data_IF_942040190531
#
_entry.id   IF_942040190531
#
_cell.length_a   1.000
_cell.length_b   1.000
_cell.length_c   1.000
_cell.angle_alpha   90.00
_cell.angle_beta   90.00
_cell.angle_gamma   90.00
#
_symmetry.space_group_name_H-M   'P 1'
#
loop_
_entity.id
_entity.type
_entity.pdbx_description
1 polymer ?
#
# COMPACT_ATOMS: atom_id res chain seq x y z
N UNK A 1 38.37 -16.44 32.05
CA UNK A 1 37.02 -16.52 30.77
C UNK A 1 35.83 -17.27 30.90
N UNK A 2 35.32 -17.99 32.00
CA UNK A 2 33.84 -18.38 31.86
C UNK A 2 33.15 -16.78 32.43
N UNK A 3 34.15 -15.64 32.42
CA UNK A 3 33.14 -14.45 33.37
C UNK A 3 32.54 -13.36 31.92
N UNK A 4 33.36 -13.52 30.89
CA UNK A 4 33.57 -13.21 29.32
C UNK A 4 32.03 -13.83 28.76
N UNK A 5 32.57 -15.06 28.72
CA UNK A 5 31.00 -16.00 28.46
C UNK A 5 29.91 -15.69 28.29
N UNK A 6 29.76 -15.72 30.03
CA UNK A 6 28.20 -15.34 31.10
C UNK A 6 27.87 -13.92 30.69
N UNK A 7 28.49 -12.84 30.49
CA UNK A 7 28.25 -11.52 30.23
C UNK A 7 27.59 -11.65 28.81
N UNK A 8 28.33 -12.26 27.99
CA UNK A 8 28.11 -12.11 26.34
C UNK A 8 26.54 -13.08 25.90
N UNK A 9 26.44 -14.32 26.96
CA UNK A 9 25.30 -14.97 26.83
C UNK A 9 24.09 -14.21 26.98
N UNK A 10 24.02 -13.42 28.39
CA UNK A 10 22.98 -12.36 29.13
C UNK A 10 23.18 -11.41 28.26
N UNK A 11 23.54 -10.77 27.23
CA UNK A 11 23.61 -9.81 26.18
C UNK A 11 22.58 -10.34 25.47
N UNK A 12 22.96 -11.90 24.89
CA UNK A 12 22.13 -12.51 24.19
C UNK A 12 20.62 -12.54 24.08
N UNK A 13 20.52 -13.40 25.05
CA UNK A 13 19.04 -13.73 25.68
C UNK A 13 18.15 -12.20 25.95
N UNK A 14 18.78 -11.28 26.73
CA UNK A 14 18.41 -9.42 26.55
C UNK A 14 17.61 -9.78 24.87
N UNK A 15 18.91 -9.44 23.73
CA UNK A 15 18.49 -8.98 22.81
C UNK A 15 17.53 -9.96 22.23
N UNK A 16 17.41 -11.52 22.85
CA UNK A 16 16.57 -12.19 22.05
C UNK A 16 15.05 -11.90 22.69
N UNK A 17 14.75 -11.30 24.06
CA UNK A 17 13.61 -10.81 24.40
C UNK A 17 13.39 -9.59 23.91
N UNK A 18 14.38 -8.75 23.77
CA UNK A 18 13.79 -7.47 22.86
C UNK A 18 13.25 -7.95 21.63
N UNK A 19 13.56 -8.32 21.06
CA UNK A 19 13.09 -9.24 19.35
C UNK A 19 11.71 -9.73 19.51
N UNK A 20 11.57 -10.47 20.61
CA UNK A 20 10.10 -10.65 21.38
C UNK A 20 9.21 -9.81 21.14
N UNK A 21 9.52 -8.57 21.66
CA UNK A 21 8.00 -7.66 22.02
C UNK A 21 7.98 -6.54 20.72
N UNK A 22 6.30 -6.28 21.24
CA UNK A 22 5.68 -5.57 20.14
C UNK A 22 6.78 -3.80 20.69
N UNK A 23 6.57 -3.43 19.36
CA UNK A 23 7.55 -2.06 18.80
C UNK A 23 7.01 -0.81 20.19
N UNK A 24 5.86 -0.89 20.27
CA UNK A 24 5.38 -0.21 21.19
C UNK A 24 6.28 -0.25 22.68
N UNK A 25 6.12 -1.75 22.88
CA UNK A 25 6.78 -1.64 24.29
C UNK A 25 8.70 -1.13 23.94
N UNK A 26 9.02 -1.68 23.35
CA UNK A 26 10.18 -1.37 22.56
C UNK A 26 10.85 0.37 22.54
N UNK A 27 10.06 1.04 21.88
CA UNK A 27 10.03 2.58 22.05
C UNK A 27 10.04 2.96 23.79
N UNK A 28 9.04 2.51 24.56
CA UNK A 28 9.21 2.48 25.88
C UNK A 28 10.66 2.33 26.58
N UNK A 29 11.08 0.94 26.17
CA UNK A 29 12.04 0.78 26.52
C UNK A 29 13.71 1.16 26.33
N UNK A 30 13.51 2.28 24.88
CA UNK A 30 14.91 3.39 24.90
C UNK A 30 14.70 4.30 26.41
N UNK A 31 13.77 4.97 26.69
CA UNK A 31 13.85 5.59 27.83
C UNK A 31 14.57 5.08 29.09
N UNK A 32 14.79 3.68 29.33
CA UNK A 32 14.87 3.24 30.24
C UNK A 32 16.58 3.14 30.42
N UNK A 33 17.41 3.13 29.42
CA UNK A 33 18.78 2.73 29.60
C UNK A 33 19.39 3.39 28.22
N UNK A 34 20.43 3.82 28.22
CA UNK A 34 21.41 4.25 27.10
C UNK A 34 21.71 3.20 26.18
N UNK A 35 22.19 1.99 26.89
CA UNK A 35 22.64 0.70 26.21
C UNK A 35 21.11 0.09 25.52
N UNK A 36 20.35 -0.01 25.77
CA UNK A 36 18.68 -0.02 25.34
C UNK A 36 18.47 0.55 23.90
N UNK A 37 18.66 2.04 24.63
CA UNK A 37 18.51 3.13 23.10
C UNK A 37 19.07 2.77 22.32
N UNK A 38 20.69 2.50 22.53
CA UNK A 38 21.53 2.68 21.51
C UNK A 38 21.22 1.11 20.34
N UNK A 39 20.96 0.17 21.25
CA UNK A 39 20.85 -1.66 20.95
C UNK A 39 19.43 -1.12 19.55
N UNK A 40 18.29 -0.73 19.96
CA UNK A 40 16.80 -0.40 19.63
C UNK A 40 17.48 0.67 18.62
N UNK A 41 18.36 1.56 18.29
CA UNK A 41 17.98 2.24 17.43
C UNK A 41 19.22 1.21 16.43
N UNK A 42 20.04 0.69 16.82
CA UNK A 42 20.75 0.17 15.92
C UNK A 42 20.18 -0.87 14.26
N UNK A 43 20.68 -0.49 13.27
CA UNK A 43 20.23 -0.85 12.01
C UNK A 43 20.10 -2.59 11.79
N UNK A 44 21.27 -3.14 12.48
CA UNK A 44 21.24 -4.86 12.83
C UNK A 44 19.65 -5.15 14.09
N UNK A 45 19.56 -4.20 14.57
CA UNK A 45 18.33 -4.48 15.84
C UNK A 45 16.79 -4.53 14.95
N UNK A 46 17.00 -3.49 14.14
CA UNK A 46 16.20 -2.74 13.29
C UNK A 46 15.40 -3.85 12.79
N UNK A 47 16.68 -4.53 11.63
CA UNK A 47 16.36 -5.52 10.35
C UNK A 47 16.02 -6.90 11.08
N UNK A 48 16.83 -7.09 12.38
CA UNK A 48 16.62 -8.27 13.14
C UNK A 48 14.96 -8.36 13.48
N UNK A 49 14.52 -7.77 14.19
CA UNK A 49 13.24 -7.12 14.47
C UNK A 49 12.29 -7.32 13.49
N UNK A 50 12.58 -6.93 12.74
CA UNK A 50 11.79 -6.53 11.21
C UNK A 50 11.50 -8.04 10.99
N UNK A 51 12.53 -8.52 10.53
CA UNK A 51 12.62 -9.63 9.83
C UNK A 51 11.71 -11.05 10.43
N UNK A 52 11.81 -10.78 12.05
CA UNK A 52 11.11 -11.84 12.45
C UNK A 52 9.59 -12.09 11.79
N UNK A 53 9.40 -13.71 12.46
CA UNK A 53 7.77 -14.10 12.34
C UNK A 53 6.76 -13.39 12.94
N UNK A 54 6.70 -12.81 12.19
CA UNK A 54 5.51 -11.95 12.97
C UNK A 54 4.16 -13.02 13.26
N UNK A 55 3.31 -12.54 14.02
CA UNK A 55 1.86 -13.03 14.37
C UNK A 55 0.59 -12.01 13.95
N UNK A 56 -0.06 -12.48 12.80
CA UNK A 56 -1.08 -12.00 12.49
C UNK A 56 -2.08 -11.04 13.44
N UNK A 57 -2.48 -11.16 14.83
CA UNK A 57 -2.65 -10.46 16.01
C UNK A 57 -1.57 -9.52 16.28
N UNK A 58 -0.43 -9.29 15.54
CA UNK A 58 0.45 -7.83 15.51
C UNK A 58 -0.37 -6.89 14.82
N UNK A 59 -0.73 -7.20 13.74
CA UNK A 59 -1.33 -6.25 12.56
C UNK A 59 -2.54 -5.63 12.73
N UNK A 60 -2.07 -4.04 12.15
CA UNK A 60 -2.80 -3.27 12.44
C UNK A 60 -3.60 -2.96 10.83
N UNK A 61 -4.67 -2.20 11.12
CA UNK A 61 -5.31 -1.57 10.09
C UNK A 61 -5.19 0.01 10.39
N UNK A 62 -4.53 0.71 8.81
CA UNK A 62 -4.93 1.94 8.78
C UNK A 62 -6.20 2.64 8.11
N UNK A 63 -7.26 3.09 8.61
CA UNK A 63 -7.86 3.97 7.75
C UNK A 63 -7.91 5.36 7.35
N UNK A 64 -7.82 5.52 5.91
CA UNK A 64 -7.98 6.77 5.80
C UNK A 64 -9.15 7.18 5.30
N UNK A 65 -10.06 8.18 6.34
CA UNK A 65 -11.10 8.74 5.69
C UNK A 65 -11.37 10.24 5.85
N UNK A 66 -11.54 10.58 4.81
CA UNK A 66 -12.39 11.58 4.29
C UNK A 66 -13.58 12.28 4.82
N UNK A 67 -13.44 13.83 5.95
CA UNK A 67 -14.52 14.15 6.55
C UNK A 67 -15.24 15.42 5.80
N UNK A 68 -16.07 15.46 5.22
CA UNK A 68 -16.16 16.72 4.43
C UNK A 68 -17.34 17.60 5.15
N UNK A 69 -16.43 18.73 5.04
CA UNK A 69 -16.80 19.81 5.94
C UNK A 69 -17.67 20.83 5.10
N UNK A 70 -17.80 20.99 4.18
CA UNK A 70 -18.33 21.57 2.82
C UNK A 70 -18.34 21.40 1.36
N UNK A 71 -18.87 21.85 0.38
CA UNK A 71 -18.73 20.65 -0.69
C UNK A 71 -17.28 20.97 -1.16
N UNK A 72 -16.34 21.50 -1.25
CA UNK A 72 -14.91 21.81 -1.90
C UNK A 72 -14.16 21.55 -0.36
N UNK A 73 -14.81 21.36 0.39
CA UNK A 73 -13.91 21.45 1.76
C UNK A 73 -13.53 20.40 2.61
N UNK A 74 -12.76 19.01 2.93
CA UNK A 74 -12.69 17.71 3.78
C UNK A 74 -11.57 17.93 4.23
N UNK A 75 -11.70 16.84 5.56
CA UNK A 75 -10.58 16.96 6.07
C UNK A 75 -10.01 15.26 6.03
N UNK A 76 -9.04 14.75 6.28
CA UNK A 76 -8.21 13.57 5.91
C UNK A 76 -7.81 13.16 7.74
N UNK A 77 -8.87 12.08 7.83
CA UNK A 77 -8.24 11.57 9.35
C UNK A 77 -8.07 10.06 9.01
N UNK A 78 -7.31 9.97 9.77
CA UNK A 78 -6.42 8.21 9.75
C UNK A 78 -6.75 7.70 11.32
N UNK A 79 -7.48 6.49 10.97
CA UNK A 79 -7.73 5.73 12.20
C UNK A 79 -6.68 4.70 12.22
N UNK A 80 -6.46 4.34 13.42
CA UNK A 80 -5.49 3.03 13.54
C UNK A 80 -6.46 1.73 14.29
N UNK A 81 -6.77 0.96 13.96
CA UNK A 81 -7.60 -0.13 13.86
C UNK A 81 -7.05 -1.27 14.48
N UNK A 82 -7.43 -2.19 15.48
CA UNK A 82 -6.76 -3.64 15.77
C UNK A 82 -7.97 -4.34 16.09
N UNK A 83 -8.21 -6.16 15.51
CA UNK A 83 -9.09 -6.73 16.52
C UNK A 83 -9.22 -6.33 17.36
N UNK A 84 -10.14 -6.70 18.52
CA UNK A 84 -10.76 -6.84 19.37
C UNK A 84 -10.19 -8.15 20.26
N UNK A 85 -9.43 -7.93 21.60
CA UNK A 85 -8.54 -9.65 21.69
C UNK A 85 -9.98 -10.38 22.77
N UNK A 86 -11.26 -10.15 22.78
CA UNK A 86 -11.88 -10.87 23.63
C UNK A 86 -12.29 -11.94 22.37
N UNK A 87 -12.48 -13.30 21.86
CA UNK A 87 -12.72 -14.03 21.44
C UNK A 87 -13.74 -14.32 20.64
N UNK A 88 -14.81 -13.53 20.99
CA UNK A 88 -16.23 -14.13 20.65
C UNK A 88 -16.84 -12.16 19.63
N UNK A 89 -16.38 -11.65 19.71
CA UNK A 89 -16.56 -9.91 19.00
C UNK A 89 -15.94 -9.74 18.33
N UNK A 90 -16.11 -9.66 17.09
CA UNK A 90 -15.26 -9.30 15.58
C UNK A 90 -15.50 -7.76 15.71
N UNK A 91 -15.13 -7.08 16.69
CA UNK A 91 -15.26 -5.61 16.33
C UNK A 91 -13.81 -5.25 16.11
N UNK A 92 -13.58 -4.13 15.37
CA UNK A 92 -12.69 -3.04 14.97
C UNK A 92 -12.25 -2.06 16.35
N UNK A 93 -11.58 -2.28 16.79
CA UNK A 93 -10.75 -1.82 18.06
C UNK A 93 -10.26 -0.44 17.19
N UNK A 94 -10.21 1.22 18.18
CA UNK A 94 -9.58 1.68 18.01
C UNK A 94 -8.21 2.10 19.45
N UNK A 95 -6.88 1.81 18.77
CA UNK A 95 -6.02 1.63 19.44
C UNK A 95 -5.16 2.97 19.49
N UNK A 96 -4.87 3.77 18.90
CA UNK A 96 -4.71 5.39 18.71
C UNK A 96 -5.32 5.97 18.29
N UNK A 97 -4.82 7.78 19.29
CA UNK A 97 -5.63 8.87 18.68
C UNK A 97 -5.27 9.22 16.95
N UNK A 98 -6.89 9.45 16.83
CA UNK A 98 -7.05 9.90 15.44
C UNK A 98 -5.68 11.11 15.02
N UNK A 99 -5.74 10.92 13.37
CA UNK A 99 -4.22 11.87 13.09
C UNK A 99 -4.64 12.58 11.91
N UNK A 100 -4.58 14.08 12.53
CA UNK A 100 -5.01 14.45 11.09
C UNK A 100 -3.72 15.27 10.08
N UNK A 101 -3.92 14.85 8.55
CA UNK A 101 -3.20 14.99 7.74
C UNK A 101 -2.97 16.30 6.57
N UNK A 102 -2.91 17.62 7.52
CA UNK A 102 -3.21 18.53 6.65
C UNK A 102 -3.19 19.15 5.93
N UNK A 103 -2.05 18.33 5.07
CA UNK A 103 -1.42 18.82 3.74
C UNK A 103 -2.62 18.10 2.69
N UNK A 104 -3.35 17.88 2.77
CA UNK A 104 -3.93 17.43 1.61
C UNK A 104 -6.22 17.81 1.67
N UNK A 105 -6.06 18.40 2.69
CA UNK A 105 -7.74 19.04 3.23
C UNK A 105 -8.30 19.96 2.07
N UNK A 106 -7.22 20.47 0.67
CA UNK A 106 -8.14 21.56 -0.04
C UNK A 106 -7.73 20.86 -1.39
N UNK A 107 -7.64 19.65 -1.66
CA UNK A 107 -7.50 19.06 -3.08
C UNK A 107 -8.69 18.91 -3.59
N UNK A 108 -8.56 19.43 -5.10
CA UNK A 108 -10.45 19.18 -5.85
C UNK A 108 -10.49 17.93 -6.29
N UNK A 109 -9.79 16.17 -5.85
CA UNK A 109 -9.90 15.77 -5.88
C UNK A 109 -9.45 14.11 -5.09
N UNK A 110 -10.42 14.37 -4.15
CA UNK A 110 -10.12 13.12 -2.56
C UNK A 110 -9.88 11.56 -2.99
N UNK A 111 -11.15 11.84 -4.57
CA UNK A 111 -10.71 10.15 -5.11
C UNK A 111 -9.30 9.91 -5.98
N UNK A 112 -8.98 10.93 -5.99
CA UNK A 112 -7.17 10.15 -6.88
C UNK A 112 -6.06 9.97 -5.15
N UNK A 113 -6.67 10.43 -4.43
CA UNK A 113 -5.50 10.44 -3.26
C UNK A 113 -5.49 8.99 -2.90
N UNK A 114 -4.25 8.58 -2.92
CA UNK A 114 -3.65 7.30 -2.63
C UNK A 114 -2.91 7.34 -1.42
N UNK A 115 -3.19 5.71 -0.38
CA UNK A 115 -2.55 5.43 0.53
C UNK A 115 -2.22 4.10 0.11
N UNK A 116 -1.11 4.27 0.39
CA UNK A 116 -0.08 2.96 -0.22
C UNK A 116 1.02 2.82 0.45
N UNK A 117 1.36 1.28 0.51
CA UNK A 117 1.83 0.56 1.97
C UNK A 117 0.50 -0.69 2.55
N UNK A 118 1.35 -0.94 3.66
CA UNK A 118 2.48 -0.65 4.24
C UNK A 118 3.78 -1.66 3.53
N UNK A 119 4.70 -1.24 3.69
CA UNK A 119 6.22 -1.38 3.53
C UNK A 119 7.07 -0.77 4.21
N UNK A 120 7.45 -2.33 5.08
CA UNK A 120 8.78 -2.39 6.27
C UNK A 120 8.17 -0.82 7.49
N UNK A 121 7.28 -0.77 7.65
CA UNK A 121 6.41 0.09 8.62
C UNK A 121 6.65 1.83 8.53
N UNK A 122 6.71 1.61 6.43
CA UNK A 122 6.44 3.44 6.23
C UNK A 122 4.93 2.88 5.15
N UNK A 123 4.53 4.12 5.33
CA UNK A 123 3.04 4.27 4.31
C UNK A 123 3.60 5.23 3.49
N UNK A 124 2.94 5.58 2.24
CA UNK A 124 2.93 6.86 1.50
C UNK A 124 1.44 7.05 1.40
N UNK A 125 1.22 8.53 1.59
CA UNK A 125 -0.13 9.45 1.41
C UNK A 125 0.03 10.77 0.01
N UNK A 126 -0.30 10.42 -1.04
CA UNK A 126 -0.17 11.32 -1.99
C UNK A 126 -1.38 10.93 -2.94
N UNK A 127 -1.60 12.41 -3.45
CA UNK A 127 -2.05 13.15 -4.95
C UNK A 127 -1.57 13.03 -6.05
N UNK A 128 -0.35 12.40 -5.98
CA UNK A 128 0.37 12.05 -7.48
C UNK A 128 1.24 13.72 -7.24
N UNK A 129 0.89 14.34 -7.10
CA UNK A 129 1.81 15.72 -7.19
C UNK A 129 3.14 15.68 -5.62
N UNK A 130 2.34 15.67 -4.45
CA UNK A 130 2.97 15.58 -3.40
C UNK A 130 2.56 14.46 -3.07
N UNK A 131 3.75 13.81 -2.13
CA UNK A 131 4.15 12.70 -1.64
C UNK A 131 4.80 13.08 -0.34
N UNK A 132 4.43 12.52 0.79
CA UNK A 132 4.34 12.52 2.67
C UNK A 132 4.54 10.86 2.68
N UNK A 133 5.63 10.80 2.95
CA UNK A 133 5.98 9.13 3.54
C UNK A 133 6.16 9.59 5.15
N UNK A 134 5.22 8.80 6.10
CA UNK A 134 4.80 8.28 7.28
C UNK A 134 5.45 7.30 8.14
N UNK A 135 5.81 7.50 9.15
CA UNK A 135 5.94 6.13 10.45
C UNK A 135 5.27 6.75 11.01
N UNK A 136 3.97 5.93 11.16
CA UNK A 136 2.62 5.82 12.21
C UNK A 136 3.29 5.45 13.86
N UNK A 137 4.25 4.48 13.82
CA UNK A 137 4.69 4.13 14.93
C UNK A 137 5.18 4.39 16.23
N UNK A 138 6.22 5.38 15.03
CA UNK A 138 7.03 6.63 15.59
C UNK A 138 6.63 8.19 15.77
N UNK A 139 5.52 8.20 14.91
CA UNK A 139 4.63 9.51 15.04
C UNK A 139 5.31 10.74 14.13
N UNK A 140 6.21 9.94 12.71
CA UNK A 140 6.80 10.97 12.46
C UNK A 140 6.81 11.00 10.62
N UNK A 141 6.85 12.24 10.03
CA UNK A 141 6.06 11.98 8.89
C UNK A 141 7.43 13.00 7.98
N UNK A 142 7.70 12.93 6.41
CA UNK A 142 8.48 14.02 5.63
C UNK A 142 7.81 13.95 4.03
N UNK A 143 7.02 15.09 3.85
CA UNK A 143 6.91 15.58 2.43
C UNK A 143 8.29 15.25 1.75
N UNK A 144 8.14 14.67 0.55
CA UNK A 144 9.32 14.46 -0.35
C UNK A 144 9.48 15.44 -1.43
N UNK A 145 10.59 16.32 -1.77
CA UNK A 145 10.92 17.21 -2.70
C UNK A 145 9.90 16.84 -4.11
N UNK A 146 9.44 18.30 -4.61
CA UNK A 146 8.88 17.97 -5.87
C UNK A 146 10.06 16.96 -6.36
N UNK A 147 9.78 16.74 -7.78
CA UNK A 147 10.32 16.31 -8.97
C UNK A 147 10.79 17.61 -9.74
N UNK A 148 12.13 17.83 -9.81
CA UNK A 148 12.87 18.81 -11.19
C UNK A 148 12.22 18.58 -12.42
N UNK A 149 11.31 17.30 -12.84
CA UNK A 149 11.27 17.58 -14.03
C UNK A 149 9.72 17.82 -14.65
N UNK A 150 10.19 18.61 -15.40
CA UNK A 150 8.81 19.63 -15.53
C UNK A 150 8.32 19.58 -17.13
N UNK A 151 6.74 18.99 -17.52
CA UNK A 151 6.96 18.99 -18.22
C UNK A 151 7.05 19.91 -19.49
N UNK A 152 7.44 19.42 -20.85
CA UNK A 152 7.52 20.43 -21.86
C UNK A 152 6.23 21.21 -22.23
N UNK A 153 6.91 22.38 -23.17
CA UNK A 153 5.46 23.70 -22.90
C UNK A 153 4.30 22.97 -23.88
N UNK A 154 4.84 22.22 -24.72
CA UNK A 154 3.59 21.85 -25.78
C UNK A 154 2.66 20.11 -25.30
N UNK A 155 3.16 19.76 -24.07
CA UNK A 155 2.68 18.29 -23.65
C UNK A 155 1.92 18.51 -22.56
N UNK A 156 1.11 17.58 -22.32
CA UNK A 156 0.57 17.38 -20.81
C UNK A 156 0.73 16.34 -20.11
N UNK A 157 1.04 16.33 -18.74
CA UNK A 157 1.53 14.91 -18.02
C UNK A 157 0.24 14.34 -17.62
N UNK A 158 -0.17 13.18 -18.08
CA UNK A 158 -1.46 12.68 -17.43
C UNK A 158 -0.91 11.78 -16.47
N UNK A 159 -1.11 11.52 -14.88
CA UNK A 159 -0.51 11.01 -14.03
C UNK A 159 -0.92 9.12 -14.54
N UNK A 160 -0.16 8.60 -14.78
CA UNK A 160 -0.70 6.89 -14.87
C UNK A 160 -0.53 5.87 -13.94
N UNK A 161 0.49 5.81 -13.06
CA UNK A 161 0.24 5.18 -12.14
C UNK A 161 1.84 5.26 -10.67
N UNK A 162 1.36 5.03 -9.59
CA UNK A 162 2.67 5.78 -8.48
C UNK A 162 2.23 4.36 -7.91
N UNK A 163 3.88 4.24 -7.21
CA UNK A 163 4.04 2.66 -6.36
C UNK A 163 5.68 2.85 -5.55
N UNK A 164 4.91 2.47 -4.30
CA UNK A 164 6.36 2.53 -3.36
C UNK A 164 6.63 1.42 -2.41
N UNK A 165 7.64 1.08 -2.03
CA UNK A 165 8.15 -0.17 -1.77
C UNK A 165 9.55 -0.08 -1.21
N UNK A 166 10.17 -1.22 -0.44
CA UNK A 166 11.54 -1.21 -0.17
C UNK A 166 12.19 -1.98 -0.85
N UNK A 167 13.58 -1.82 -1.35
CA UNK A 167 14.62 -2.10 -2.01
C UNK A 167 15.06 -2.90 -1.31
N UNK A 168 15.05 -4.31 -1.07
CA UNK A 168 15.76 -5.02 0.32
C UNK A 168 17.21 -4.93 -0.63
N UNK A 169 17.46 -5.22 -1.33
CA UNK A 169 18.97 -4.95 -2.51
C UNK A 169 19.92 -3.91 -2.12
N UNK A 170 19.08 -2.76 -2.13
CA UNK A 170 20.01 -1.46 -2.60
C UNK A 170 19.84 -1.08 -1.15
N UNK A 171 18.71 -1.60 0.13
CA UNK A 171 18.47 -1.42 1.31
C UNK A 171 17.44 0.16 1.20
N UNK A 172 17.21 0.33 0.61
CA UNK A 172 16.34 1.80 0.19
C UNK A 172 14.75 1.60 -0.37
N UNK A 173 14.43 2.71 0.49
CA UNK A 173 12.97 3.13 -0.11
C UNK A 173 13.05 3.86 -1.50
N UNK A 174 12.13 3.33 -2.34
CA UNK A 174 11.69 3.94 -3.47
C UNK A 174 10.44 3.80 -3.89
N UNK A 175 10.02 5.20 -4.47
CA UNK A 175 8.72 6.03 -5.23
C UNK A 175 9.01 5.56 -6.77
N UNK A 176 8.26 5.06 -7.40
CA UNK A 176 8.22 4.60 -9.37
C UNK A 176 6.44 5.70 -9.45
N UNK A 177 7.01 6.43 -10.12
CA UNK A 177 5.51 7.36 -10.34
C UNK A 177 5.86 7.27 -12.13
N UNK A 178 4.71 7.23 -13.10
CA UNK A 178 4.82 7.48 -14.09
C UNK A 178 3.70 8.06 -14.91
N UNK A 179 4.20 8.57 -15.97
CA UNK A 179 3.08 9.72 -16.79
C UNK A 179 3.22 9.47 -18.06
N UNK A 180 1.88 9.42 -18.44
CA UNK A 180 1.66 9.57 -19.96
C UNK A 180 2.35 10.92 -20.59
N UNK A 181 3.05 11.14 -21.56
CA UNK A 181 2.85 12.60 -22.04
C UNK A 181 2.43 12.56 -23.52
N UNK A 182 1.24 13.61 -23.31
CA UNK A 182 0.28 13.60 -24.71
C UNK A 182 0.32 15.33 -25.26
N UNK A 183 0.47 15.45 -26.47
CA UNK A 183 0.79 16.34 -27.17
C UNK A 183 -0.55 17.67 -26.51
N UNK A 184 -0.49 18.81 -26.61
CA UNK A 184 -1.21 19.78 -26.45
C UNK A 184 -2.09 20.32 -27.82
N UNK A 185 -3.11 20.42 -27.89
CA UNK A 185 -4.16 19.69 -27.17
C UNK A 185 -3.86 18.47 -27.90
N UNK A 186 -4.84 17.54 -26.76
CA UNK A 186 -5.08 16.11 -26.62
C UNK A 186 -4.69 15.15 -27.78
N UNK A 187 -5.02 15.52 -29.15
CA UNK A 187 -5.72 14.68 -30.01
C UNK A 187 -4.75 15.24 -31.14
N UNK A 188 -3.78 15.94 -31.46
CA UNK A 188 -2.94 16.64 -32.78
C UNK A 188 -1.84 15.53 -32.94
N UNK A 189 -1.22 15.04 -32.45
CA UNK A 189 -0.62 13.68 -32.37
C UNK A 189 -0.41 12.56 -31.71
N UNK A 190 -1.04 11.22 -31.83
CA UNK A 190 -1.09 10.40 -31.34
C UNK A 190 0.25 9.58 -31.35
N UNK A 191 1.41 9.48 -32.15
CA UNK A 191 2.52 9.30 -32.68
C UNK A 191 3.13 10.21 -31.50
N UNK A 192 2.90 11.32 -31.10
CA UNK A 192 4.06 11.83 -30.06
C UNK A 192 3.70 11.00 -28.50
N UNK A 193 2.72 10.60 -27.96
CA UNK A 193 2.49 9.95 -27.09
C UNK A 193 3.33 9.20 -26.39
N UNK A 194 3.85 9.08 -25.32
CA UNK A 194 5.05 8.64 -24.79
C UNK A 194 5.00 8.46 -23.30
N UNK A 195 5.17 6.88 -22.79
CA UNK A 195 5.83 7.07 -20.90
C UNK A 195 6.58 7.27 -20.76
N UNK A 196 6.88 8.38 -19.51
CA UNK A 196 7.81 8.71 -18.94
C UNK A 196 7.90 7.76 -17.43
N UNK A 197 9.11 7.72 -16.63
CA UNK A 197 9.17 6.71 -15.66
C UNK A 197 9.79 7.36 -15.17
N UNK A 198 9.76 7.94 -13.57
CA UNK A 198 10.46 8.75 -12.44
C UNK A 198 10.43 7.40 -11.07
N UNK A 199 12.10 7.67 -10.75
CA UNK A 199 11.95 7.10 -9.74
C UNK A 199 12.82 7.73 -8.60
N UNK A 200 12.20 8.18 -7.59
CA UNK A 200 12.60 8.62 -6.21
C UNK A 200 13.44 7.86 -5.70
N UNK A 201 14.62 8.00 -5.04
CA UNK A 201 15.66 7.39 -3.97
C UNK A 201 15.71 8.02 -2.83
N UNK A 202 15.27 7.33 -1.59
CA UNK A 202 14.86 7.99 -0.45
C UNK A 202 15.94 8.56 0.15
N UNK A 203 16.93 7.55 0.46
CA UNK A 203 18.78 7.72 0.71
C UNK A 203 19.06 8.95 0.41
N UNK A 204 18.95 9.07 -1.00
CA UNK A 204 19.72 10.35 -1.58
C UNK A 204 18.99 11.59 -1.60
N UNK A 205 17.14 11.06 -1.68
CA UNK A 205 16.40 12.12 -1.62
C UNK A 205 16.61 12.80 -2.99
N UNK A 206 16.42 12.08 -4.00
CA UNK A 206 16.70 12.60 -4.98
C UNK A 206 15.77 11.76 -6.34
N UNK A 207 15.35 12.50 -7.54
CA UNK A 207 14.37 11.76 -8.53
C UNK A 207 15.47 11.97 -9.54
N UNK A 208 14.93 10.90 -10.35
CA UNK A 208 16.04 10.72 -11.82
C UNK A 208 14.69 10.22 -12.14
N UNK A 209 14.76 10.16 -13.88
CA UNK A 209 13.77 9.69 -14.95
C UNK A 209 14.86 8.26 -15.37
N UNK A 210 13.73 7.37 -15.73
CA UNK A 210 14.58 6.21 -16.81
C UNK A 210 13.22 6.14 -17.86
N UNK A 211 13.89 5.47 -19.15
CA UNK A 211 13.31 5.56 -19.90
C UNK A 211 12.96 3.66 -20.62
N UNK A 212 11.23 3.43 -20.41
CA UNK A 212 10.36 2.26 -20.71
C UNK A 212 11.13 1.27 -21.33
N UNK A 213 11.25 0.51 -21.45
CA UNK A 213 11.40 0.02 -22.79
C UNK A 213 10.34 -0.02 -24.04
N UNK A 214 9.34 0.03 -23.68
CA UNK A 214 7.65 0.14 -24.54
C UNK A 214 7.81 1.98 -24.81
N UNK A 215 6.97 2.10 -25.82
CA UNK A 215 6.79 3.71 -26.01
C UNK A 215 5.48 3.88 -24.85
N UNK A 216 4.63 3.41 -24.82
CA UNK A 216 3.46 3.18 -24.11
C UNK A 216 3.45 2.27 -23.31
N UNK A 217 3.15 2.37 -21.60
CA UNK A 217 3.08 1.41 -20.88
C UNK A 217 1.24 1.09 -20.76
N UNK A 218 0.76 -0.25 -20.18
CA UNK A 218 -0.31 -0.44 -20.23
C UNK A 218 -1.16 0.24 -19.00
N UNK A 219 -2.21 0.70 -19.43
CA UNK A 219 -3.18 1.79 -18.69
C UNK A 219 -3.56 1.03 -17.32
N UNK A 220 -2.78 1.81 -16.38
CA UNK A 220 -3.50 1.12 -14.88
C UNK A 220 -4.81 1.72 -14.63
N UNK A 221 -5.74 1.11 -13.76
CA UNK A 221 -6.62 0.98 -13.19
C UNK A 221 -6.40 1.91 -11.95
N UNK A 222 -7.00 3.47 -12.04
CA UNK A 222 -7.25 3.86 -10.73
C UNK A 222 -8.08 4.38 -9.19
N UNK A 223 -9.13 2.94 -9.64
CA UNK A 223 -9.63 1.87 -8.49
C UNK A 223 -9.10 1.93 -7.05
N UNK A 224 -10.21 2.17 -6.04
CA UNK A 224 -9.57 1.27 -5.06
C UNK A 224 -9.16 0.01 -4.97
N UNK A 225 -7.94 -0.14 -4.13
CA UNK A 225 -7.12 -1.66 -4.36
C UNK A 225 -7.17 -2.13 -6.06
N UNK A 226 -7.02 -1.01 -6.53
CA UNK A 226 -5.90 -1.58 -7.96
C UNK A 226 -4.51 -1.86 -7.99
N UNK A 227 -3.99 -1.74 -6.22
CA UNK A 227 -2.59 -1.15 -6.33
C UNK A 227 -2.03 -2.65 -5.18
N UNK A 228 -0.69 -3.39 -5.53
CA UNK A 228 -0.41 -4.16 -4.73
C UNK A 228 1.21 -4.15 -3.94
N UNK A 229 2.08 -3.90 -3.14
CA UNK A 229 3.43 -4.19 -3.60
C UNK A 229 3.95 -5.98 -2.51
N UNK A 230 4.44 -6.12 -3.86
CA UNK A 230 4.78 -7.78 -3.23
C UNK A 230 6.23 -8.44 -4.06
N UNK A 231 6.74 -9.23 -3.20
CA UNK A 231 8.05 -9.54 -3.28
C UNK A 231 9.25 -8.14 -4.05
N UNK A 232 9.27 -7.14 -3.71
CA UNK A 232 10.71 -6.06 -4.13
C UNK A 232 9.28 -5.26 -5.44
N UNK A 233 8.27 -5.59 -5.96
CA UNK A 233 7.65 -4.57 -6.61
C UNK A 233 6.43 -4.09 -6.91
N UNK A 234 5.97 -3.30 -7.21
CA UNK A 234 4.68 -2.48 -7.29
C UNK A 234 3.98 -3.13 -8.45
N UNK A 235 2.82 -3.88 -7.86
CA UNK A 235 1.90 -3.87 -9.01
C UNK A 235 0.32 -3.24 -8.74
N UNK A 236 0.07 -3.45 -10.50
CA UNK A 236 -1.79 -2.55 -10.94
C UNK A 236 -2.13 -3.40 -11.29
N UNK A 237 -3.56 -3.43 -11.32
CA UNK A 237 -4.12 -3.69 -12.58
C UNK A 237 -4.56 -2.54 -13.52
N UNK A 238 -4.46 -3.71 -14.91
CA UNK A 238 -4.34 -2.70 -15.83
C UNK A 238 -4.95 -3.20 -17.44
N UNK A 239 -4.59 -2.58 -18.33
CA UNK A 239 -5.04 -3.09 -19.76
C UNK A 239 -3.86 -2.43 -20.67
N UNK A 240 -3.97 -3.68 -21.39
CA UNK A 240 -3.09 -3.60 -21.98
C UNK A 240 -3.45 -2.75 -23.64
N UNK A 241 -2.39 -2.83 -24.68
CA UNK A 241 -3.36 -2.31 -25.88
C UNK A 241 -4.18 -2.85 -27.00
N UNK A 242 -4.41 -3.98 -26.02
CA UNK A 242 -5.87 -4.92 -26.81
C UNK A 242 -6.59 -4.89 -26.30
N UNK A 243 -6.95 -4.19 -24.76
CA UNK A 243 -7.87 -4.04 -23.88
C UNK A 243 -7.76 -5.40 -22.94
N UNK A 244 -6.68 -6.09 -23.00
CA UNK A 244 -7.06 -7.12 -22.34
C UNK A 244 -6.56 -6.84 -20.66
N UNK A 245 -7.26 -7.42 -19.65
CA UNK A 245 -6.70 -7.17 -18.55
C UNK A 245 -5.56 -7.85 -18.10
N UNK A 246 -4.59 -7.14 -17.39
CA UNK A 246 -3.45 -7.21 -17.45
C UNK A 246 -3.63 -7.23 -15.68
N UNK A 247 -1.24 -7.61 -14.69
CA UNK A 247 -1.08 -6.77 -13.91
C UNK A 247 0.11 -6.40 -14.93
N UNK A 248 -0.01 -5.07 -14.39
CA UNK A 248 1.26 -4.36 -14.63
C UNK A 248 1.83 -4.41 -13.41
N UNK A 249 3.93 -4.78 -13.47
CA UNK A 249 4.40 -4.67 -12.39
C UNK A 249 5.52 -3.91 -13.18
N UNK A 250 6.17 -3.07 -11.53
CA UNK A 250 7.51 -2.61 -11.42
C UNK A 250 8.34 -2.98 -10.88
N UNK A 251 9.46 -4.01 -10.99
CA UNK A 251 10.26 -4.21 -9.67
C UNK A 251 11.07 -3.22 -9.54
N UNK A 252 11.82 -2.66 -8.00
CA UNK A 252 12.05 -1.25 -7.86
C UNK A 252 13.79 -1.82 -7.63
N UNK A 253 13.92 -3.24 -7.66
CA UNK A 253 15.50 -3.33 -7.79
C UNK A 253 16.20 -3.22 -9.40
N UNK A 254 15.62 -4.12 -9.84
CA UNK A 254 15.88 -4.00 -11.28
C UNK A 254 15.11 -2.82 -12.74
N UNK A 255 14.27 -2.00 -11.72
CA UNK A 255 13.47 -0.87 -12.68
C UNK A 255 12.80 -1.77 -13.73
N UNK A 256 12.50 -2.72 -14.48
CA UNK A 256 11.93 -2.81 -15.22
C UNK A 256 10.55 -3.05 -15.07
N UNK A 257 9.86 -2.65 -15.79
CA UNK A 257 8.22 -2.72 -16.09
C UNK A 257 7.98 -4.69 -16.38
N UNK A 258 7.16 -5.58 -16.27
CA UNK A 258 6.28 -6.59 -17.11
C UNK A 258 5.14 -6.64 -16.63
N UNK A 259 4.35 -7.60 -17.61
CA UNK A 259 3.26 -7.73 -17.72
C UNK A 259 3.09 -9.61 -17.07
N UNK A 260 1.58 -9.78 -16.21
CA UNK A 260 1.40 -10.62 -15.27
C UNK A 260 -0.22 -10.81 -16.41
N UNK A 261 -0.32 -11.91 -16.76
CA UNK A 261 -1.61 -12.12 -17.17
C UNK A 261 -2.96 -12.40 -16.56
N UNK A 262 -3.95 -12.22 -16.65
CA UNK A 262 -5.06 -12.28 -15.33
C UNK A 262 -5.32 -14.08 -15.47
N UNK A 263 -6.29 -14.72 -14.84
CA UNK A 263 -6.87 -15.83 -15.07
C UNK A 263 -7.80 -15.86 -16.52
N UNK A 264 -7.79 -17.19 -17.19
CA UNK A 264 -8.27 -17.33 -18.42
C UNK A 264 -10.06 -16.69 -18.20
N UNK A 265 -10.69 -16.58 -16.85
CA UNK A 265 -11.97 -16.26 -16.79
C UNK A 265 -12.24 -14.73 -16.82
N UNK A 266 -11.38 -14.44 -16.72
CA UNK A 266 -10.96 -12.34 -16.50
C UNK A 266 -11.29 -11.78 -17.98
N UNK A 267 -11.96 -11.14 -18.30
CA UNK A 267 -11.96 -10.14 -19.59
C UNK A 267 -12.17 -8.37 -19.79
N UNK A 268 -12.05 -7.89 -20.49
CA UNK A 268 -12.42 -7.00 -20.78
C UNK A 268 -13.62 -6.70 -21.08
N UNK A 269 -14.73 -5.93 -20.00
CA UNK A 269 -16.00 -5.74 -19.80
C UNK A 269 -16.94 -6.46 -19.38
N UNK A 270 -16.44 -7.70 -18.81
CA UNK A 270 -16.86 -9.09 -18.03
C UNK A 270 -17.46 -8.51 -16.60
N UNK A 271 -18.63 -7.26 -16.82
CA UNK A 271 -19.07 -7.03 -15.73
C UNK A 271 -18.26 -7.02 -14.29
N UNK A 272 -16.99 -7.22 -14.11
CA UNK A 272 -16.50 -7.26 -13.30
C UNK A 272 -15.61 -6.84 -12.30
N UNK A 273 -15.43 -6.29 -11.17
CA UNK A 273 -13.84 -5.95 -10.60
C UNK A 273 -12.96 -6.20 -10.28
N UNK A 274 -11.72 -6.24 -10.28
CA UNK A 274 -10.49 -6.40 -9.77
C UNK A 274 -9.64 -5.64 -8.67
N UNK A 275 -10.10 -6.20 -7.79
CA UNK A 275 -8.34 -6.30 -6.47
C UNK A 275 -7.22 -7.14 -6.46
N UNK A 276 -6.06 -6.34 -6.03
CA UNK A 276 -4.89 -6.54 -5.68
C UNK A 276 -5.03 -6.37 -4.62
N UNK A 277 -4.45 -7.28 -3.73
CA UNK A 277 -4.13 -7.68 -1.99
C UNK A 277 -2.99 -8.64 -2.31
N UNK A 278 -1.70 -8.80 -0.86
CA UNK A 278 -1.14 -10.17 -0.30
C UNK A 278 -1.84 -10.32 0.41
N UNK A 279 -2.10 -11.84 0.01
CA UNK A 279 -2.33 -12.71 1.22
C UNK A 279 -1.77 -13.87 0.66
N UNK A 280 -1.68 -14.43 2.54
CA UNK A 280 -0.51 -15.79 2.68
C UNK A 280 0.60 -15.38 2.03
N UNK A 281 1.57 -14.66 2.13
CA UNK A 281 2.55 -14.44 1.22
C UNK A 281 2.54 -14.64 -0.16
N UNK A 282 1.45 -14.47 -1.02
CA UNK A 282 1.41 -14.37 -2.08
C UNK A 282 0.41 -13.11 -2.76
N UNK A 283 0.95 -12.83 -4.25
CA UNK A 283 0.25 -11.84 -4.79
C UNK A 283 -1.57 -12.87 -5.17
N UNK A 284 -2.47 -11.88 -4.62
CA UNK A 284 -3.86 -12.32 -4.36
C UNK A 284 -4.77 -11.56 -5.71
N UNK A 285 -5.55 -11.68 -6.41
CA UNK A 285 -6.71 -10.85 -7.21
C UNK A 285 -7.90 -11.58 -6.63
N UNK A 286 -8.72 -10.67 -6.46
CA UNK A 286 -10.16 -10.41 -5.85
C UNK A 286 -10.90 -10.17 -7.10
N UNK A 287 -11.81 -10.77 -7.77
CA UNK A 287 -12.37 -10.66 -9.29
C UNK A 287 -14.39 -10.73 -8.34
N UNK A 288 -14.64 -9.35 -8.23
CA UNK A 288 -15.60 -9.24 -7.91
C UNK A 288 -16.94 -8.94 -8.71
N UNK A 289 -18.33 -9.02 -8.67
CA UNK A 289 -19.63 -8.80 -9.81
C UNK A 289 -19.53 -6.92 -9.43
N UNK A 290 -19.25 -6.40 -10.88
CA UNK A 290 -19.15 -4.91 -10.89
C UNK A 290 -20.66 -4.26 -10.28
N UNK A 291 -20.61 -3.29 -9.70
CA UNK A 291 -21.92 -3.14 -8.75
C UNK A 291 -23.17 -2.45 -9.43
N UNK A 292 -22.76 -1.50 -10.51
CA UNK A 292 -23.49 -0.95 -11.60
C UNK A 292 -23.59 -1.87 -12.71
N UNK A 293 -23.21 -3.57 -12.97
CA UNK A 293 -23.62 -4.19 -13.74
C UNK A 293 -24.96 -4.92 -14.05
N UNK A 294 -25.22 -5.46 -15.04
CA UNK A 294 -26.29 -6.39 -15.36
C UNK A 294 -25.73 -7.96 -15.03
N UNK A 295 -26.04 -8.74 -13.80
CA UNK A 295 -25.20 -10.03 -13.84
C UNK A 295 -26.04 -11.43 -14.48
N UNK A 296 -25.64 -12.06 -14.90
CA UNK A 296 -25.88 -13.26 -15.41
C UNK A 296 -25.91 -14.33 -14.18
N UNK A 297 -27.08 -15.34 -13.94
CA UNK A 297 -26.61 -16.00 -12.90
C UNK A 297 -25.48 -16.68 -12.77
N UNK A 298 -25.00 -16.96 -11.77
CA UNK A 298 -23.52 -17.77 -11.79
C UNK A 298 -22.12 -16.67 -11.66
N UNK A 299 -22.74 -15.50 -11.97
CA UNK A 299 -21.34 -14.35 -12.27
C UNK A 299 -21.67 -13.32 -10.79
N UNK A 300 -22.89 -13.54 -10.10
CA UNK A 300 -22.96 -12.78 -8.64
C UNK A 300 -21.52 -13.10 -7.68
N UNK A 301 -20.76 -14.60 -7.62
CA UNK A 301 -19.78 -14.79 -7.05
C UNK A 301 -18.41 -13.58 -6.89
N UNK A 302 -17.85 -13.76 -5.80
CA UNK A 302 -16.47 -13.17 -6.14
C UNK A 302 -15.69 -14.21 -5.82
N UNK A 303 -14.38 -14.30 -6.61
CA UNK A 303 -13.66 -15.22 -6.78
C UNK A 303 -12.14 -15.11 -6.05
N UNK A 304 -10.78 -15.26 -5.36
CA UNK A 304 -9.91 -14.99 -5.34
C UNK A 304 -9.19 -16.37 -5.52
N UNK A 305 -8.13 -15.17 -6.09
CA UNK A 305 -7.29 -16.04 -6.62
C UNK A 305 -6.19 -15.87 -6.22
N UNK A 306 -4.90 -16.65 -6.60
CA UNK A 306 -3.63 -16.27 -5.74
C UNK A 306 -2.71 -17.06 -7.17
N UNK A 307 -1.59 -16.69 -6.60
CA UNK A 307 -0.46 -16.79 -7.76
C UNK A 307 0.22 -17.53 -7.05
N UNK A 308 0.44 -18.52 -7.92
CA UNK A 308 1.53 -20.27 -7.57
C UNK A 308 2.89 -20.02 -7.54
N UNK A 309 3.85 -19.32 -8.36
CA UNK A 309 5.01 -19.23 -8.06
C UNK A 309 5.25 -17.94 -9.26
N UNK A 310 5.65 -16.91 -7.97
CA UNK A 310 6.06 -15.73 -8.39
C UNK A 310 7.04 -15.28 -9.32
N UNK A 311 7.71 -14.80 -10.60
CA UNK A 311 8.48 -14.31 -10.68
C UNK A 311 9.19 -15.69 -11.81
N UNK A 312 8.44 -16.52 -11.67
CA UNK A 312 8.91 -17.69 -12.98
C UNK A 312 7.32 -17.74 -13.47
N UNK A 313 7.25 -18.42 -14.47
CA UNK A 313 6.09 -18.43 -15.56
C UNK A 313 4.44 -18.17 -15.13
N UNK A 314 3.98 -17.65 -14.67
CA UNK A 314 3.07 -16.65 -13.62
C UNK A 314 1.64 -17.35 -13.60
N UNK A 315 1.08 -18.36 -12.73
CA UNK A 315 -0.17 -18.86 -13.23
C UNK A 315 -0.81 -18.65 -12.11
N UNK A 316 -2.43 -18.35 -12.28
CA UNK A 316 -3.47 -18.14 -10.80
C UNK A 316 -4.10 -19.41 -10.75
N UNK A 317 -4.03 -19.43 -9.59
CA UNK A 317 -4.83 -20.73 -8.73
C UNK A 317 -6.10 -19.80 -7.77
N UNK A 318 -7.35 -20.56 -8.85
CA UNK A 318 -8.73 -20.39 -7.95
C UNK A 318 -8.27 -20.60 -6.44
N UNK A 319 -8.41 -19.80 -5.23
CA UNK A 319 -8.37 -20.73 -4.23
C UNK A 319 -9.65 -20.48 -3.16
N UNK A 320 -10.64 -19.91 -3.33
CA UNK A 320 -12.04 -19.55 -2.62
C UNK A 320 -13.10 -19.22 -4.11
N UNK A 321 -14.03 -19.43 -4.10
CA UNK A 321 -15.36 -18.85 -4.47
C UNK A 321 -15.98 -18.72 -3.12
N UNK A 322 -16.87 -17.20 -2.82
CA UNK A 322 -17.50 -16.64 -2.15
C UNK A 322 -18.68 -16.22 -2.63
N UNK A 323 -19.65 -15.92 -1.58
CA UNK A 323 -20.72 -15.77 -1.94
C UNK A 323 -21.03 -14.28 -2.32
N UNK A 324 -22.20 -13.92 -2.51
CA UNK A 324 -21.91 -12.96 -3.44
C UNK A 324 -22.29 -11.35 -2.41
N UNK A 325 -21.35 -10.55 -2.47
CA UNK A 325 -21.44 -9.84 -1.43
C UNK A 325 -21.36 -7.91 -2.46
N UNK A 326 -22.10 -7.10 -1.43
CA UNK A 326 -22.34 -5.95 -2.27
C UNK A 326 -20.99 -4.83 -2.06
N UNK A 327 -19.72 -5.70 -2.57
CA UNK A 327 -18.76 -4.72 -2.73
C UNK A 327 -18.55 -3.89 -3.80
N UNK A 328 -18.51 -2.46 -3.17
CA UNK A 328 -18.00 -1.61 -4.02
C UNK A 328 -16.52 -1.38 -4.98
N UNK A 329 -15.84 -1.42 -3.12
CA UNK A 329 -14.45 -1.63 -3.81
C UNK A 329 -13.60 -2.41 -2.73
N UNK A 330 -12.61 -3.15 -3.29
CA UNK A 330 -11.79 -4.52 -2.07
C UNK A 330 -10.88 -3.44 -1.67
N UNK A 331 -10.54 -3.68 -0.30
CA UNK A 331 -9.49 -3.14 0.22
C UNK A 331 -8.27 -3.91 0.63
N UNK A 332 -7.94 -4.88 1.54
CA UNK A 332 -7.04 -6.13 1.64
C UNK A 332 -7.86 -7.38 2.40
N UNK A 333 -6.92 -8.76 1.82
CA UNK A 333 -7.56 -9.82 3.06
C UNK A 333 -6.66 -9.92 4.46
N UNK A 334 -7.20 -9.39 5.37
CA UNK A 334 -6.47 -9.43 6.93
C UNK A 334 -6.33 -10.77 7.89
N UNK A 335 -5.58 -10.72 8.39
CA UNK A 335 -5.10 -12.34 9.32
C UNK A 335 -5.09 -12.96 8.11
N UNK A 336 -5.34 -13.28 6.90
CA UNK A 336 -5.14 -14.48 6.09
C UNK A 336 -6.93 -14.99 5.85
N UNK A 337 -7.45 -14.16 6.06
CA UNK A 337 -9.31 -14.99 6.12
C UNK A 337 -10.24 -13.84 6.47
N UNK A 338 -9.82 -12.90 6.47
CA UNK A 338 -10.96 -11.40 6.77
C UNK A 338 -10.56 -10.38 5.40
N UNK A 339 -11.43 -10.77 4.55
CA UNK A 339 -11.90 -9.30 3.43
C UNK A 339 -12.70 -8.20 3.55
N UNK A 340 -12.14 -7.16 3.38
CA UNK A 340 -12.31 -6.11 4.31
C UNK A 340 -12.52 -5.21 2.53
N UNK A 341 -13.80 -4.31 2.71
CA UNK A 341 -14.20 -3.97 1.64
C UNK A 341 -15.11 -2.61 1.91
N UNK A 342 -15.19 -1.84 0.62
CA UNK A 342 -16.08 -1.22 1.15
C UNK A 342 -17.60 -1.15 -0.14
N UNK A 343 -19.06 -1.15 0.90
CA UNK A 343 -20.28 -1.18 0.28
C UNK A 343 -20.56 -0.62 -0.48
N UNK A 344 -21.61 -0.37 -1.80
CA UNK A 344 -22.32 0.82 -2.37
C UNK A 344 -22.80 2.01 -1.46
N UNK A 345 -23.72 1.43 -0.20
CA UNK A 345 -23.26 2.41 1.04
C UNK A 345 -22.81 3.35 1.34
N UNK A 346 -21.16 2.95 0.79
CA UNK A 346 -19.99 3.54 1.75
C UNK A 346 -19.61 3.35 2.74
N UNK A 347 -20.18 2.16 3.27
CA UNK A 347 -19.72 1.64 4.79
C UNK A 347 -18.84 0.87 4.40
N UNK A 348 -17.59 0.68 5.55
CA UNK A 348 -16.49 -0.77 5.30
C UNK A 348 -16.77 -1.18 6.18
N UNK A 349 -16.66 -2.66 5.44
CA UNK A 349 -17.26 -4.04 6.11
C UNK A 349 -16.49 -4.79 5.77
N UNK A 350 -16.64 -6.43 6.39
CA UNK A 350 -15.51 -7.04 6.15
C UNK A 350 -16.33 -8.64 6.37
N UNK A 351 -15.73 -9.59 5.36
CA UNK A 351 -16.39 -10.99 5.37
C UNK A 351 -15.05 -11.64 5.89
N UNK A 352 -15.87 -12.82 6.77
CA UNK A 352 -14.84 -13.80 7.08
C UNK A 352 -15.14 -14.95 6.44
N UNK A 353 -13.91 -15.41 5.41
CA UNK A 353 -13.92 -16.42 4.47
C UNK A 353 -13.85 -17.88 4.95
N UNK A 354 -13.49 -18.35 6.15
CA UNK A 354 -13.65 -19.58 6.94
C UNK A 354 -15.38 -19.40 7.53
N UNK A 355 -15.76 -18.21 8.82
CA UNK A 355 -16.87 -18.49 8.92
C UNK A 355 -18.23 -17.92 8.01
N UNK A 356 -18.33 -17.63 7.02
CA UNK A 356 -19.28 -17.09 5.75
C UNK A 356 -20.00 -15.83 7.14
N UNK A 357 -19.39 -14.99 8.16
CA UNK A 357 -19.83 -14.20 8.23
C UNK A 357 -19.56 -12.84 7.96
N UNK A 358 -20.51 -11.86 8.01
CA UNK A 358 -20.02 -10.42 7.81
C UNK A 358 -20.38 -9.37 8.58
N UNK A 359 -19.59 -8.92 8.89
CA UNK A 359 -19.69 -7.47 10.07
C UNK A 359 -19.68 -6.37 9.11
N UNK A 360 -20.42 -4.87 9.67
CA UNK A 360 -19.89 -3.97 8.75
C UNK A 360 -19.68 -3.10 10.30
N UNK A 361 -18.64 -1.90 10.01
CA UNK A 361 -18.03 -1.13 10.46
C UNK A 361 -18.50 0.15 10.67
N UNK A 362 -18.83 1.21 11.59
CA UNK A 362 -19.56 2.34 11.82
C UNK A 362 -18.64 3.41 10.99
N UNK A 363 -17.78 3.03 10.24
CA UNK A 363 -16.89 3.61 9.36
C UNK A 363 -17.51 4.07 7.61
N UNK A 364 -18.32 4.92 7.72
CA UNK A 364 -18.12 5.91 6.24
C UNK A 364 -18.28 6.43 5.38
N UNK A 365 -17.56 6.73 3.96
CA UNK A 365 -17.52 7.99 3.32
C UNK A 365 -18.07 7.30 1.95
N UNK A 366 -17.92 8.75 1.11
CA UNK A 366 -18.39 8.39 -0.49
C UNK A 366 -17.67 7.30 -0.94
N UNK A 367 -18.23 6.88 -2.04
CA UNK A 367 -17.63 5.61 -2.78
C UNK A 367 -16.58 6.05 -3.83
N UNK A 368 -15.48 5.03 -3.20
CA UNK A 368 -13.91 5.76 -3.66
C UNK A 368 -13.19 6.34 -3.44
N UNK A 369 -13.29 6.81 -2.24
CA UNK A 369 -12.60 7.77 -0.91
C UNK A 369 -11.99 7.16 0.23
N UNK A 370 -12.50 6.07 0.34
CA UNK A 370 -12.14 5.57 1.60
C UNK A 370 -10.98 4.92 1.32
N UNK A 371 -9.92 4.58 2.07
CA UNK A 371 -8.88 4.12 1.56
C UNK A 371 -7.97 3.10 3.19
N UNK A 372 -7.74 2.04 2.85
CA UNK A 372 -7.14 1.08 3.91
C UNK A 372 -6.02 -0.19 3.74
N UNK A 373 -5.46 0.07 4.36
CA UNK A 373 -4.06 -0.80 4.33
C UNK A 373 -3.82 -1.49 5.46
N UNK A 374 -2.86 -2.98 5.59
CA UNK A 374 -3.03 -3.72 6.47
C UNK A 374 -1.24 -3.15 6.94
N UNK A 375 -1.04 -2.68 7.91
CA UNK A 375 -0.05 -1.82 8.54
C UNK A 375 0.76 -2.86 9.72
N UNK A 376 1.97 -3.38 9.80
CA UNK A 376 2.51 -3.46 10.44
C UNK A 376 3.96 -2.75 11.55
N UNK A 377 3.81 -2.62 12.62
CA UNK A 377 4.56 -1.84 13.43
C UNK A 377 6.15 -1.92 12.97
N UNK A 378 6.76 -0.88 12.71
CA UNK A 378 8.40 -1.26 12.51
C UNK A 378 8.98 0.13 13.37
N UNK A 379 10.16 -0.19 13.42
CA UNK A 379 10.95 0.75 14.72
C UNK A 379 11.97 1.49 13.06
N UNK A 380 11.52 1.53 11.93
CA UNK A 380 12.13 2.26 10.74
C UNK A 380 12.00 3.76 10.97
N UNK A 381 13.51 4.27 10.81
CA UNK A 381 13.51 5.57 11.01
C UNK A 381 13.22 6.69 9.99
N UNK A 382 12.14 7.64 9.74
CA UNK A 382 12.51 8.80 8.75
C UNK A 382 13.85 9.52 8.71
N UNK A 383 14.94 9.29 8.37
CA UNK A 383 16.12 9.76 7.93
C UNK A 383 15.50 11.20 7.31
N UNK A 384 16.12 12.47 8.29
CA UNK A 384 16.59 14.07 7.84
C UNK A 384 17.51 14.11 6.56
N UNK A 385 17.11 14.66 5.55
CA UNK A 385 18.05 15.04 4.78
C UNK A 385 19.04 15.83 5.16
N UNK A 386 20.09 15.37 4.23
CA UNK A 386 21.55 16.76 5.02
C UNK A 386 21.42 17.92 4.40
N UNK A 387 20.15 18.30 3.38
CA UNK A 387 20.13 19.59 3.26
C UNK A 387 18.60 20.03 3.46
N UNK A 388 18.59 21.07 3.84
CA UNK A 388 17.35 22.17 4.66
C UNK A 388 15.91 22.06 4.45
N UNK A 389 15.45 21.04 2.97
CA UNK A 389 14.89 21.25 1.92
C UNK A 389 13.78 20.73 2.57
N UNK A 390 13.61 19.48 3.23
CA UNK A 390 12.79 19.03 3.73
C UNK A 390 12.88 18.76 5.68
N UNK A 391 12.00 19.25 6.11
CA UNK A 391 12.21 18.80 7.71
C UNK A 391 11.36 17.36 8.13
N UNK A 392 11.63 16.29 8.97
CA UNK A 392 10.94 15.72 9.42
C UNK A 392 10.31 16.22 10.55
N UNK A 393 9.27 16.02 10.48
CA UNK A 393 7.75 16.67 11.50
C UNK A 393 7.11 15.59 12.22
N UNK A 394 6.66 16.12 13.19
CA UNK A 394 5.92 15.14 14.62
C UNK A 394 4.24 15.58 14.50
N UNK A 395 3.81 14.33 14.48
CA UNK A 395 1.90 14.59 14.42
C UNK A 395 1.49 14.05 15.41
#
# INVERSE_FOLDING_TARGET
MSDGIMKKLHEEMVIRILLELPVKSLIRFKSISKILYSLIHSSIFINLHRNRRRNTKDELLILKRPIFLDENLYKNIMYFLSSNDNDNDDTLKQVSPEIDVPYFDNDFCVQFQQLIGSSHGLIALTDYEDIIFLNPTTRKYRLLPHSPFRCPKDFVFVPRGIGFGYDSIEKDYKVVRFYELSSEPYDRDLEARHSRVEVYDFCTGTWRWIIPTVKLLPRVHHYVGSEAFFSGACHWTAQDDYAEPIVLCFHLTYESFRNIKLPDTCYFCDNKGYGLTVCQNSLTLICYPHPKCHLEPGQEFTDIWFIKEYGQDETWIKKYTIRPLPIESSFAIWKDHILLFQTGTGTLSSYDIHSDQINEFGYQANNGTLRLVVYNEALTIIPRESNEATQVLNF
#
